data_IF_296240648555
#
_entry.id   IF_296240648555
#
_cell.length_a   1.000
_cell.length_b   1.000
_cell.length_c   1.000
_cell.angle_alpha   90.00
_cell.angle_beta   90.00
_cell.angle_gamma   90.00
#
_symmetry.space_group_name_H-M   'P 1'
#
loop_
_entity.id
_entity.type
_entity.pdbx_description
1 polymer ?
#
# COMPACT_ATOMS: atom_id res chain seq x y z
N UNK A 1 4.24 -14.41 37.34
CA UNK A 1 2.74 -13.91 36.89
C UNK A 1 3.62 -12.40 36.38
N UNK A 2 3.61 -12.22 35.15
CA UNK A 2 3.86 -11.38 34.15
C UNK A 2 2.75 -10.06 33.88
N UNK A 3 2.39 -8.58 34.47
CA UNK A 3 1.82 -8.06 34.24
C UNK A 3 1.62 -7.56 33.06
N UNK A 4 0.33 -8.04 32.71
CA UNK A 4 -0.47 -7.83 31.37
C UNK A 4 -0.98 -6.06 31.42
N UNK A 5 0.27 -5.16 31.60
CA UNK A 5 0.35 -4.06 31.31
C UNK A 5 -0.30 -3.53 29.95
N UNK A 6 -1.50 -3.02 29.77
CA UNK A 6 -2.14 -2.64 28.72
C UNK A 6 -1.22 -2.02 27.57
N UNK A 7 -1.03 -2.53 26.45
CA UNK A 7 0.27 -1.48 25.20
C UNK A 7 -0.26 -0.41 24.95
N UNK A 8 -0.32 0.82 25.97
CA UNK A 8 -0.94 2.17 26.73
C UNK A 8 -0.64 2.94 25.56
N UNK A 9 -1.77 3.64 23.92
CA UNK A 9 -0.92 3.65 22.56
C UNK A 9 -0.80 5.27 22.99
N UNK A 10 -1.52 5.74 23.62
CA UNK A 10 -1.05 7.04 24.42
C UNK A 10 0.36 7.98 24.67
N UNK A 11 0.18 7.26 25.75
CA UNK A 11 1.70 7.05 26.16
C UNK A 11 2.88 6.65 25.58
N UNK A 12 2.80 5.87 24.60
CA UNK A 12 3.56 5.50 23.51
C UNK A 12 3.56 6.32 22.49
N UNK A 13 2.61 7.03 22.09
CA UNK A 13 2.32 8.06 20.59
C UNK A 13 3.07 8.77 21.23
N UNK A 14 2.91 9.73 22.09
CA UNK A 14 3.73 10.58 22.93
C UNK A 14 5.46 10.12 23.02
N UNK A 15 5.71 8.85 23.28
CA UNK A 15 7.30 8.62 23.51
C UNK A 15 8.03 8.49 21.96
N UNK A 16 7.23 7.92 21.05
CA UNK A 16 7.98 8.37 19.82
C UNK A 16 8.09 9.22 19.13
N UNK A 17 7.30 10.40 19.71
CA UNK A 17 7.61 11.60 18.80
C UNK A 17 8.23 12.49 19.76
N UNK A 18 8.58 11.83 21.13
CA UNK A 18 9.57 13.33 22.05
C UNK A 18 10.91 12.34 22.66
N UNK A 19 10.80 11.17 22.49
CA UNK A 19 11.73 10.07 22.90
C UNK A 19 12.02 8.88 22.31
N UNK A 20 12.17 8.76 20.82
CA UNK A 20 12.14 7.24 20.34
C UNK A 20 13.11 6.23 21.04
N UNK A 21 14.23 6.84 21.89
CA UNK A 21 14.72 5.34 22.59
C UNK A 21 14.04 5.30 23.88
N UNK A 22 13.40 5.80 24.47
CA UNK A 22 12.68 5.06 25.34
C UNK A 22 11.27 4.73 25.03
N UNK A 23 11.02 4.85 24.15
CA UNK A 23 9.79 4.16 23.03
C UNK A 23 10.16 2.93 23.08
N UNK A 24 11.42 2.67 22.02
CA UNK A 24 11.76 1.65 21.60
C UNK A 24 12.15 0.50 22.85
N UNK A 25 12.99 0.82 23.98
CA UNK A 25 13.11 0.49 25.02
C UNK A 25 11.58 -0.82 25.87
N UNK A 26 10.88 0.45 25.82
CA UNK A 26 9.42 0.11 26.04
C UNK A 26 8.69 -0.92 25.26
N UNK A 27 8.58 -0.76 23.66
CA UNK A 27 8.82 -1.71 22.78
C UNK A 27 9.14 -2.74 22.99
N UNK A 28 10.30 -2.80 23.14
CA UNK A 28 11.26 -4.04 23.15
C UNK A 28 11.12 -4.88 24.02
N UNK A 29 10.62 -4.51 25.27
CA UNK A 29 10.66 -5.69 26.75
C UNK A 29 9.16 -6.07 26.39
N UNK A 30 7.73 -5.37 25.76
CA UNK A 30 6.99 -5.64 26.01
C UNK A 30 6.93 -6.94 24.45
N UNK A 31 7.47 -6.60 23.68
CA UNK A 31 7.57 -7.48 22.35
C UNK A 31 8.28 -9.01 23.06
N UNK A 32 9.31 -8.75 24.02
CA UNK A 32 10.03 -9.94 24.35
C UNK A 32 8.78 -10.61 25.82
N UNK A 33 7.84 -9.76 25.76
CA UNK A 33 7.36 -10.48 26.73
C UNK A 33 5.81 -11.23 26.15
N UNK A 34 6.05 -11.13 24.53
CA UNK A 34 5.57 -11.96 23.70
C UNK A 34 4.08 -11.03 23.47
N UNK A 35 4.16 -9.43 23.51
CA UNK A 35 2.80 -8.73 23.03
C UNK A 35 3.08 -8.92 21.56
N UNK A 36 1.56 -9.59 20.91
CA UNK A 36 1.97 -9.24 19.15
C UNK A 36 2.39 -8.12 18.54
N UNK A 37 1.17 -7.11 18.61
CA UNK A 37 1.18 -5.85 18.53
C UNK A 37 3.23 -4.78 19.06
N UNK A 38 3.65 -5.41 19.85
CA UNK A 38 4.66 -4.89 20.37
C UNK A 38 5.86 -5.58 19.32
N UNK A 39 5.87 -6.84 18.70
CA UNK A 39 6.51 -7.39 18.23
C UNK A 39 6.53 -7.04 16.50
N UNK A 40 5.48 -6.71 16.24
CA UNK A 40 5.17 -5.90 14.93
C UNK A 40 5.78 -4.49 15.23
N UNK A 41 5.94 -3.70 16.14
CA UNK A 41 5.89 -2.44 15.95
C UNK A 41 7.67 -2.08 16.12
N UNK A 42 8.09 -3.41 17.08
CA UNK A 42 9.81 -3.56 16.99
C UNK A 42 10.19 -3.67 15.55
N UNK A 43 9.43 -4.61 14.98
CA UNK A 43 9.95 -4.75 13.54
C UNK A 43 10.14 -3.56 12.94
N UNK A 44 9.12 -2.56 13.02
CA UNK A 44 9.09 -1.34 12.39
C UNK A 44 10.17 -0.27 12.83
N UNK A 45 10.25 -0.79 13.79
CA UNK A 45 11.10 0.37 14.66
C UNK A 45 13.01 0.20 13.87
N UNK A 46 13.04 -1.19 13.97
CA UNK A 46 14.47 -2.01 13.75
C UNK A 46 14.25 -1.33 12.05
N UNK A 47 13.08 -1.92 10.99
CA UNK A 47 13.37 -1.20 10.06
C UNK A 47 13.26 0.38 9.44
N UNK A 48 12.94 1.57 10.31
CA UNK A 48 13.28 2.83 10.09
C UNK A 48 14.61 2.95 10.88
N UNK A 49 14.78 2.36 11.76
CA UNK A 49 15.94 3.32 12.95
C UNK A 49 15.57 4.21 14.03
N UNK A 50 14.12 4.15 14.45
CA UNK A 50 13.30 4.71 15.08
C UNK A 50 13.52 4.06 16.41
N UNK A 51 14.08 5.31 17.04
CA UNK A 51 14.94 4.85 18.15
C UNK A 51 16.14 3.88 18.75
N UNK A 52 16.31 3.48 17.68
CA UNK A 52 17.56 2.06 17.61
C UNK A 52 18.40 2.55 16.09
N UNK A 53 19.68 2.20 15.72
CA UNK A 53 20.12 1.94 14.39
C UNK A 53 19.35 1.14 13.57
N UNK A 54 19.07 1.94 11.74
CA UNK A 54 18.49 0.55 11.31
C UNK A 54 19.12 -0.34 11.56
N UNK A 55 18.34 -1.55 11.59
CA UNK A 55 18.54 -3.39 11.45
C UNK A 55 17.37 -3.86 10.92
N UNK A 56 17.53 -3.96 9.33
CA UNK A 56 16.61 -5.08 8.59
C UNK A 56 16.56 -6.73 8.90
N UNK A 57 18.29 -6.98 9.71
CA UNK A 57 18.23 -8.33 10.28
C UNK A 57 17.36 -8.62 11.20
N UNK A 58 17.42 -7.74 12.06
CA UNK A 58 16.45 -7.85 13.27
C UNK A 58 15.11 -7.45 12.88
N UNK A 59 14.69 -6.77 12.25
CA UNK A 59 13.28 -6.31 11.93
C UNK A 59 13.03 -7.37 10.78
N UNK A 60 13.53 -8.29 10.55
CA UNK A 60 12.63 -9.89 9.72
C UNK A 60 12.54 -10.36 10.64
N UNK A 61 13.41 -10.92 12.06
CA UNK A 61 13.25 -11.78 13.14
C UNK A 61 12.16 -11.43 13.56
N UNK A 62 12.07 -10.19 13.92
CA UNK A 62 10.49 -9.86 14.86
C UNK A 62 9.12 -9.66 14.23
N UNK A 63 9.71 -9.57 12.74
CA UNK A 63 8.29 -9.67 11.88
C UNK A 63 7.61 -11.22 11.84
N UNK A 64 8.78 -12.13 11.56
CA UNK A 64 9.05 -13.63 11.71
C UNK A 64 8.00 -14.52 13.02
N UNK A 65 8.55 -13.29 14.23
CA UNK A 65 8.35 -14.07 15.34
C UNK A 65 6.56 -13.78 15.52
N UNK A 66 5.94 -12.11 15.21
CA UNK A 66 4.87 -11.88 15.02
C UNK A 66 3.89 -12.84 14.35
N UNK A 67 4.45 -12.80 12.91
CA UNK A 67 4.12 -13.79 11.75
C UNK A 67 3.11 -14.93 12.23
N UNK A 68 4.20 -15.99 13.15
CA UNK A 68 3.98 -17.00 13.65
C UNK A 68 3.12 -17.13 14.89
N UNK A 69 2.63 -15.86 15.68
CA UNK A 69 2.35 -15.81 16.57
C UNK A 69 0.67 -15.04 16.08
N UNK A 70 0.33 -15.35 14.72
CA UNK A 70 -0.67 -14.77 13.92
C UNK A 70 -1.10 -12.73 13.39
N UNK A 71 0.28 -12.67 13.46
CA UNK A 71 -0.24 -10.90 13.15
C UNK A 71 -0.36 -11.30 11.44
N UNK A 72 -1.95 -10.66 10.89
CA UNK A 72 -1.88 -10.77 9.61
C UNK A 72 -0.47 -9.78 9.11
N UNK A 73 -0.73 -8.32 9.82
CA UNK A 73 0.46 -7.09 8.79
C UNK A 73 1.90 -7.53 9.11
N UNK A 74 1.97 -8.50 10.07
CA UNK A 74 3.73 -8.89 10.14
C UNK A 74 3.95 -10.05 9.28
N UNK A 75 2.49 -10.93 8.58
CA UNK A 75 2.53 -12.23 7.18
C UNK A 75 3.19 -10.95 6.11
N UNK A 76 2.68 -9.92 5.80
CA UNK A 76 2.76 -9.03 5.26
C UNK A 76 3.94 -8.15 4.73
N UNK A 77 4.08 -8.18 5.82
CA UNK A 77 5.28 -7.33 5.85
C UNK A 77 6.79 -8.35 5.95
N UNK A 78 6.78 -9.38 6.64
CA UNK A 78 7.75 -10.57 6.60
C UNK A 78 7.81 -10.90 4.36
N UNK A 79 6.34 -11.30 3.87
CA UNK A 79 6.49 -11.23 2.48
C UNK A 79 7.07 -10.11 1.77
N UNK A 80 6.64 -8.97 1.89
CA UNK A 80 7.84 -7.89 1.25
C UNK A 80 8.96 -8.02 1.86
N UNK A 81 9.91 -8.65 2.89
CA UNK A 81 10.87 -8.60 3.27
C UNK A 81 11.65 -9.67 2.30
N UNK A 82 10.78 -10.71 2.29
CA UNK A 82 11.32 -11.89 1.09
C UNK A 82 11.49 -10.94 -0.24
N UNK A 83 10.18 -10.37 -0.44
CA UNK A 83 10.24 -9.81 -2.26
C UNK A 83 11.49 -9.18 -2.63
N UNK A 84 11.94 -8.30 -1.30
CA UNK A 84 12.41 -6.66 -1.71
C UNK A 84 14.06 -7.55 -1.26
N UNK A 85 13.93 -8.20 -0.37
CA UNK A 85 15.74 -8.44 -0.19
C UNK A 85 16.32 -8.00 0.95
N UNK A 86 15.07 -7.22 2.04
CA UNK A 86 15.26 -6.55 3.32
C UNK A 86 15.26 -7.82 4.07
N UNK A 87 16.34 -7.49 4.79
CA UNK A 87 17.31 -7.89 5.68
C UNK A 87 17.64 -9.89 5.59
N UNK A 88 17.20 -10.12 3.99
CA UNK A 88 17.46 -11.38 3.50
C UNK A 88 18.14 -11.34 2.04
N UNK A 89 18.17 -12.53 1.53
CA UNK A 89 18.21 -12.35 0.34
C UNK A 89 16.97 -12.75 -0.56
N UNK A 90 16.72 -11.94 -1.56
CA UNK A 90 15.18 -11.56 -2.66
C UNK A 90 14.85 -13.43 -2.50
N UNK A 91 13.65 -13.38 -2.18
CA UNK A 91 12.75 -14.58 -2.67
C UNK A 91 11.29 -14.36 -2.91
N UNK A 92 11.23 -14.35 -3.81
CA UNK A 92 9.97 -14.05 -4.43
C UNK A 92 8.48 -14.88 -4.38
N UNK A 93 8.90 -16.47 -4.33
CA UNK A 93 8.56 -17.72 -4.19
C UNK A 93 8.13 -17.57 -2.43
N UNK A 94 8.78 -17.63 -1.65
CA UNK A 94 8.87 -17.41 -0.49
C UNK A 94 7.93 -16.02 0.29
N UNK A 95 7.88 -15.10 -0.50
CA UNK A 95 6.83 -14.29 -0.58
C UNK A 95 5.79 -13.89 -0.82
N UNK A 96 5.28 -14.98 -1.57
CA UNK A 96 4.30 -15.25 -2.17
C UNK A 96 3.32 -16.23 -0.99
N UNK A 97 4.25 -17.33 -0.23
CA UNK A 97 3.62 -18.22 0.64
C UNK A 97 2.95 -17.01 2.04
N UNK A 98 3.98 -15.94 2.25
CA UNK A 98 3.56 -15.36 3.41
C UNK A 98 2.42 -13.98 3.05
N UNK A 99 2.84 -13.53 1.60
CA UNK A 99 1.26 -12.87 1.37
C UNK A 99 0.03 -14.14 1.32
N UNK A 100 -0.27 -14.86 0.64
CA UNK A 100 -0.99 -15.90 1.07
C UNK A 100 -1.65 -16.21 2.67
N UNK A 101 -0.73 -16.26 3.41
CA UNK A 101 -0.88 -16.50 4.82
C UNK A 101 -1.50 -15.33 5.17
N UNK A 102 -1.53 -14.09 4.97
CA UNK A 102 -1.77 -12.81 5.10
C UNK A 102 -2.74 -12.53 4.24
N UNK A 103 -3.60 -12.91 3.23
CA UNK A 103 -4.30 -12.62 2.34
C UNK A 103 -5.95 -14.13 2.90
N UNK A 104 -5.32 -15.09 3.78
CA UNK A 104 -5.97 -15.95 4.03
C UNK A 104 -6.98 -15.39 5.29
N UNK A 105 -6.33 -14.46 6.09
CA UNK A 105 -6.89 -13.96 7.49
C UNK A 105 -7.90 -12.64 6.67
N UNK A 106 -7.60 -12.29 5.35
CA UNK A 106 -8.61 -11.23 5.05
C UNK A 106 -7.86 -9.80 5.27
N UNK A 107 -6.86 -9.87 5.38
CA UNK A 107 -5.91 -8.77 5.29
C UNK A 107 -5.54 -8.30 3.60
N UNK A 108 -5.94 -6.78 3.38
CA UNK A 108 -5.81 -6.35 2.28
C UNK A 108 -5.37 -6.04 1.64
N UNK A 109 -3.94 -5.92 2.09
CA UNK A 109 -2.38 -5.55 1.93
C UNK A 109 -1.94 -7.16 0.99
N UNK A 110 -2.14 -8.26 2.01
CA UNK A 110 -1.89 -9.58 1.65
C UNK A 110 -2.44 -9.86 0.03
N UNK A 111 -3.61 -9.56 0.43
CA UNK A 111 -4.52 -10.13 -0.75
C UNK A 111 -3.87 -9.26 -2.38
N UNK A 112 -3.98 -7.83 -2.27
CA UNK A 112 -3.35 -6.81 -2.79
C UNK A 112 -1.74 -7.25 -3.20
N UNK A 113 -0.77 -7.81 -2.57
CA UNK A 113 0.60 -8.34 -2.87
C UNK A 113 0.50 -9.97 -3.49
N UNK A 114 -0.15 -10.38 -3.22
CA UNK A 114 -0.17 -11.77 -3.23
C UNK A 114 -0.84 -11.78 -5.51
N UNK A 115 -1.96 -11.02 -5.34
CA UNK A 115 -2.25 -10.46 -6.47
C UNK A 115 -1.33 -10.16 -7.48
N UNK A 116 -0.43 -9.19 -7.14
CA UNK A 116 0.80 -8.58 -7.77
C UNK A 116 1.67 -9.70 -8.06
N UNK A 117 2.50 -10.61 -7.44
CA UNK A 117 3.27 -11.75 -7.56
C UNK A 117 2.05 -12.27 -9.17
N UNK A 118 1.03 -13.26 -8.99
CA UNK A 118 -0.06 -13.74 -9.78
C UNK A 118 0.25 -13.40 -10.99
N UNK A 119 -0.39 -12.12 -11.18
CA UNK A 119 -0.35 -11.47 -12.25
C UNK A 119 1.09 -11.00 -13.25
N UNK A 120 2.16 -11.04 -12.36
CA UNK A 120 3.36 -11.23 -13.48
C UNK A 120 3.88 -11.89 -13.16
N UNK A 121 3.94 -13.74 -12.74
CA UNK A 121 4.58 -14.54 -12.37
C UNK A 121 5.47 -14.79 -11.62
N UNK A 122 6.10 -13.59 -11.06
CA UNK A 122 6.95 -12.99 -10.10
C UNK A 122 7.24 -14.06 -9.26
N UNK A 123 7.99 -15.07 -9.08
CA UNK A 123 7.85 -16.46 -8.26
C UNK A 123 6.96 -17.25 -7.76
N UNK A 124 5.99 -17.21 -8.85
CA UNK A 124 5.04 -17.74 -8.92
C UNK A 124 4.57 -18.22 -10.33
N UNK A 125 3.45 -18.96 -10.70
CA UNK A 125 3.31 -19.25 -11.83
C UNK A 125 2.13 -18.03 -12.37
N UNK A 126 2.12 -17.42 -13.42
CA UNK A 126 1.54 -16.38 -13.67
C UNK A 126 -0.30 -16.82 -14.00
N UNK A 127 -0.76 -16.55 -13.32
CA UNK A 127 -2.68 -16.51 -13.09
C UNK A 127 -3.28 -15.26 -12.67
N UNK A 128 -3.62 -14.94 -14.06
CA UNK A 128 -4.24 -13.68 -14.29
C UNK A 128 -5.65 -13.67 -13.75
N UNK A 129 -6.38 -14.14 -14.07
CA UNK A 129 -7.54 -14.20 -13.74
C UNK A 129 -7.87 -14.65 -12.25
N UNK A 130 -7.13 -15.55 -11.72
CA UNK A 130 -6.99 -15.68 -9.68
C UNK A 130 -6.49 -14.10 -9.47
N UNK A 131 -5.23 -13.36 -10.06
CA UNK A 131 -5.10 -12.15 -9.87
C UNK A 131 -6.38 -11.10 -9.76
N UNK A 132 -6.78 -11.09 -10.51
CA UNK A 132 -7.99 -10.57 -10.95
C UNK A 132 -9.01 -10.55 -9.78
N UNK A 133 -8.96 -12.45 -9.40
CA UNK A 133 -10.33 -12.18 -8.30
C UNK A 133 -9.59 -11.75 -6.85
N UNK A 134 -7.90 -11.66 -6.84
CA UNK A 134 -7.95 -11.55 -5.31
C UNK A 134 -7.50 -10.10 -5.10
N UNK A 135 -7.61 -9.03 -6.76
CA UNK A 135 -7.74 -7.46 -6.58
C UNK A 135 -9.15 -6.83 -6.20
N UNK A 136 -10.44 -7.78 -6.96
CA UNK A 136 -11.21 -7.58 -6.42
C UNK A 136 -11.87 -7.72 -5.40
N UNK A 137 -11.44 -9.13 -4.23
CA UNK A 137 -11.65 -9.28 -2.90
C UNK A 137 -10.94 -8.06 -2.13
N UNK A 138 -9.75 -7.53 -2.59
CA UNK A 138 -9.19 -6.39 -1.55
C UNK A 138 -10.26 -5.07 -2.14
N UNK A 139 -10.36 -4.91 -3.14
CA UNK A 139 -11.33 -3.34 -3.82
C UNK A 139 -12.33 -3.56 -2.40
N UNK A 140 -13.22 -4.90 -2.69
CA UNK A 140 -14.16 -4.75 -1.86
C UNK A 140 -13.80 -4.28 -0.51
N UNK A 141 -12.37 -4.91 0.46
CA UNK A 141 -11.95 -4.64 1.26
C UNK A 141 -11.89 -3.12 2.14
N UNK A 142 -11.94 -2.32 0.81
CA UNK A 142 -11.39 -0.91 0.73
C UNK A 142 -10.32 -0.49 0.32
N UNK A 143 -9.22 -1.41 -0.46
CA UNK A 143 -7.87 -1.35 -0.45
C UNK A 143 -8.03 -0.32 -2.22
N UNK A 144 -7.55 0.95 -2.19
CA UNK A 144 -7.87 1.64 -3.03
C UNK A 144 -6.78 1.37 -4.09
N UNK A 145 -5.45 0.99 -4.10
CA UNK A 145 -4.57 0.73 -5.47
C UNK A 145 -5.65 -0.80 -5.87
N UNK A 146 -6.41 -1.49 -5.31
CA UNK A 146 -7.39 -2.33 -6.04
C UNK A 146 -8.25 -2.13 -6.78
N UNK A 147 -8.92 -1.14 -6.31
CA UNK A 147 -9.79 -0.46 -6.68
C UNK A 147 -9.56 0.08 -8.10
N UNK A 148 -8.51 0.85 -8.02
CA UNK A 148 -8.04 1.32 -8.95
C UNK A 148 -7.64 0.18 -10.61
N UNK A 149 -6.99 -0.85 -10.02
CA UNK A 149 -6.47 -1.68 -11.16
C UNK A 149 -7.99 -2.91 -11.47
N UNK A 150 -9.38 -2.79 -10.51
CA UNK A 150 -10.21 -3.47 -10.53
C UNK A 150 -11.18 -2.51 -11.61
N UNK A 151 -10.63 -1.34 -11.82
CA UNK A 151 -11.29 -0.35 -12.46
C UNK A 151 -11.01 -0.26 -14.01
N UNK A 152 -9.63 -0.67 -14.31
CA UNK A 152 -8.83 -0.81 -15.41
C UNK A 152 -8.76 -2.28 -16.07
N UNK A 153 -9.38 -3.15 -15.24
CA UNK A 153 -9.19 -4.46 -16.07
C UNK A 153 -10.65 -4.26 -16.21
N UNK A 154 -11.97 -3.81 -15.73
CA UNK A 154 -13.40 -3.39 -16.21
C UNK A 154 -13.17 -2.95 -17.68
N UNK A 155 -12.91 -1.25 -17.46
CA UNK A 155 -12.51 -0.39 -18.84
C UNK A 155 -11.80 -1.31 -19.77
N UNK A 156 -10.78 -1.89 -19.69
CA UNK A 156 -10.18 -2.74 -21.38
C UNK A 156 -10.87 -3.67 -21.17
N UNK A 157 -11.51 -4.51 -20.25
CA UNK A 157 -12.09 -5.30 -20.27
C UNK A 157 -10.88 -7.43 -20.66
N UNK A 158 -10.13 -7.11 -19.99
CA UNK A 158 -9.06 -7.64 -19.42
C UNK A 158 -9.06 -8.81 -18.45
N UNK A 159 -8.98 -10.02 -18.72
CA UNK A 159 -9.33 -11.27 -17.75
C UNK A 159 -10.73 -11.14 -17.36
N UNK A 160 -11.92 -9.97 -17.63
CA UNK A 160 -13.13 -9.71 -17.49
C UNK A 160 -14.00 -9.10 -18.58
N UNK A 161 -14.87 -9.17 -18.64
CA UNK A 161 -16.05 -8.55 -19.56
C UNK A 161 -15.91 -6.95 -19.18
N UNK A 162 -15.63 -6.23 -20.45
CA UNK A 162 -15.73 -4.79 -20.44
C UNK A 162 -16.88 -4.39 -19.76
N UNK A 163 -16.74 -3.31 -18.43
CA UNK A 163 -17.95 -2.42 -18.27
C UNK A 163 -17.06 -1.21 -17.76
N UNK A 164 -17.48 -0.23 -18.43
CA UNK A 164 -16.97 1.09 -18.29
C UNK A 164 -17.33 1.93 -17.65
N UNK A 165 -19.27 1.61 -17.14
CA UNK A 165 -19.62 2.07 -16.07
C UNK A 165 -19.28 1.51 -14.63
N UNK A 166 -19.39 0.49 -14.67
CA UNK A 166 -18.76 -0.40 -13.21
C UNK A 166 -17.30 0.25 -13.13
N UNK A 167 -16.41 0.13 -14.39
CA UNK A 167 -14.79 0.84 -13.96
C UNK A 167 -14.98 2.31 -13.35
N UNK A 168 -15.88 3.46 -14.26
CA UNK A 168 -16.44 4.28 -13.55
C UNK A 168 -16.43 4.35 -12.21
N UNK A 169 -17.33 3.83 -11.21
CA UNK A 169 -17.75 3.56 -10.11
C UNK A 169 -16.20 3.39 -9.16
N UNK A 170 -15.54 2.36 -9.87
CA UNK A 170 -14.66 1.95 -8.99
C UNK A 170 -13.27 2.82 -8.90
N UNK A 171 -13.25 3.54 -9.69
CA UNK A 171 -12.29 4.67 -10.21
C UNK A 171 -12.61 5.67 -8.75
N UNK A 172 -13.55 6.54 -9.25
CA UNK A 172 -14.33 7.27 -8.22
C UNK A 172 -14.08 6.81 -6.69
N UNK A 173 -14.52 5.73 -6.26
CA UNK A 173 -14.16 5.29 -4.90
C UNK A 173 -12.39 4.92 -4.86
N UNK A 174 -11.58 4.65 -5.68
CA UNK A 174 -10.56 4.89 -6.04
C UNK A 174 -9.81 5.90 -5.92
N UNK A 175 -9.76 6.79 -5.75
CA UNK A 175 -9.92 8.39 -6.07
C UNK A 175 -10.05 8.52 -4.40
N UNK A 176 -11.48 8.16 -3.97
CA UNK A 176 -11.86 8.45 -2.64
C UNK A 176 -11.07 8.27 -1.33
N UNK A 177 -10.89 7.02 -1.71
CA UNK A 177 -9.74 6.17 -1.08
C UNK A 177 -8.40 6.40 -0.84
N UNK A 178 -8.16 8.01 -1.78
CA UNK A 178 -6.56 8.40 -1.99
C UNK A 178 -5.78 8.11 -2.84
N UNK A 179 -6.05 7.04 -3.36
CA UNK A 179 -4.54 6.42 -4.63
C UNK A 179 -5.08 7.21 -5.76
N UNK A 180 -3.62 8.15 -6.12
CA UNK A 180 -3.23 8.94 -6.81
C UNK A 180 -3.45 8.76 -8.20
N UNK A 181 -3.36 7.34 -8.50
CA UNK A 181 -3.54 6.77 -9.73
C UNK A 181 -5.16 6.73 -10.08
N UNK A 182 -6.01 6.08 -9.28
CA UNK A 182 -7.40 6.17 -9.02
C UNK A 182 -7.80 7.75 -9.50
N UNK A 183 -7.61 8.86 -8.56
CA UNK A 183 -7.50 10.11 -8.91
C UNK A 183 -7.34 10.55 -10.12
N UNK A 184 -6.37 10.24 -10.70
CA UNK A 184 -6.03 10.85 -11.81
C UNK A 184 -6.53 9.98 -13.56
N UNK A 185 -6.93 9.10 -12.93
CA UNK A 185 -8.37 7.99 -13.89
C UNK A 185 -9.22 8.72 -13.90
N UNK A 186 -9.64 8.82 -12.61
CA UNK A 186 -11.02 9.79 -12.71
C UNK A 186 -11.01 10.77 -13.00
N UNK A 187 -10.16 11.32 -12.58
CA UNK A 187 -10.13 12.99 -13.15
C UNK A 187 -9.75 12.64 -15.06
N UNK A 188 -9.45 11.95 -15.66
CA UNK A 188 -9.35 11.72 -17.43
C UNK A 188 -10.84 11.76 -17.52
N UNK A 189 -11.68 10.81 -17.13
CA UNK A 189 -13.20 10.17 -17.17
C UNK A 189 -14.15 11.58 -17.14
N UNK A 190 -13.69 12.47 -16.14
CA UNK A 190 -14.36 13.90 -15.86
C UNK A 190 -14.17 14.93 -17.10
N UNK A 191 -12.88 14.54 -16.89
CA UNK A 191 -12.57 15.87 -18.79
C UNK A 191 -13.10 15.56 -19.99
N UNK A 192 -13.40 13.81 -20.08
CA UNK A 192 -14.23 13.95 -21.34
C UNK A 192 -15.75 13.57 -21.31
N UNK A 193 -16.12 14.04 -20.40
CA UNK A 193 -17.22 14.37 -19.62
C UNK A 193 -17.57 15.69 -19.79
N UNK A 194 -16.56 16.49 -19.85
CA UNK A 194 -16.51 18.04 -19.63
C UNK A 194 -16.25 18.69 -18.26
N UNK A 195 -16.45 18.03 -17.85
CA UNK A 195 -16.36 18.29 -15.85
C UNK A 195 -15.16 18.59 -15.67
N UNK A 196 -14.60 19.51 -16.12
CA UNK A 196 -13.20 20.57 -15.63
C UNK A 196 -13.34 20.85 -14.62
N UNK A 197 -13.98 21.66 -13.57
CA UNK A 197 -13.38 21.61 -12.60
C UNK A 197 -13.37 20.86 -11.54
N UNK A 198 -13.92 19.53 -11.61
CA UNK A 198 -13.80 18.09 -10.88
C UNK A 198 -12.65 17.65 -10.84
N UNK A 199 -12.31 17.50 -12.66
CA UNK A 199 -10.91 16.82 -12.66
C UNK A 199 -10.12 17.89 -12.32
N UNK A 200 -9.50 19.30 -12.41
CA UNK A 200 -8.79 19.80 -11.70
C UNK A 200 -8.62 19.80 -10.22
N UNK A 201 -9.43 19.21 -9.78
CA UNK A 201 -9.51 19.17 -8.18
C UNK A 201 -8.76 17.58 -7.83
N UNK A 202 -9.36 17.00 -8.59
CA UNK A 202 -8.85 15.66 -8.78
C UNK A 202 -7.21 15.33 -8.89
N UNK A 203 -6.77 16.33 -9.77
CA UNK A 203 -5.87 16.26 -10.29
C UNK A 203 -4.86 16.89 -9.60
N UNK A 204 -4.88 18.03 -8.86
CA UNK A 204 -4.19 18.41 -8.05
C UNK A 204 -4.19 17.60 -6.44
N UNK A 205 -5.26 16.33 -6.03
CA UNK A 205 -4.74 15.76 -5.33
C UNK A 205 -3.99 14.41 -5.76
N UNK A 206 -3.67 14.24 -6.70
CA UNK A 206 -3.13 13.04 -7.41
C UNK A 206 -1.56 13.83 -7.82
N UNK A 207 -1.49 14.89 -8.15
CA UNK A 207 -0.27 15.85 -8.09
C UNK A 207 0.45 15.56 -6.53
N UNK A 208 -0.39 16.19 -5.65
CA UNK A 208 -0.09 15.83 -4.25
C UNK A 208 0.50 15.04 -3.29
N UNK A 209 0.31 14.23 -3.75
CA UNK A 209 0.52 12.31 -3.55
C UNK A 209 1.47 11.44 -4.60
N UNK A 210 1.21 11.53 -5.73
CA UNK A 210 2.07 11.18 -6.60
C UNK A 210 3.44 10.53 -5.93
N UNK A 211 3.98 9.53 -7.00
CA UNK A 211 5.34 9.06 -6.34
C UNK A 211 6.35 9.86 -7.54
N UNK A 212 7.62 9.69 -7.83
CA UNK A 212 8.08 10.72 -8.45
C UNK A 212 8.07 9.79 -9.58
N UNK A 213 8.10 8.60 -10.12
CA UNK A 213 7.78 7.47 -11.50
C UNK A 213 6.59 8.26 -11.76
N UNK A 214 5.71 8.45 -11.30
CA UNK A 214 3.71 9.00 -11.82
C UNK A 214 4.31 10.18 -11.91
N UNK A 215 4.95 11.10 -11.37
CA UNK A 215 5.29 12.58 -11.55
C UNK A 215 5.79 12.47 -13.00
N UNK A 216 6.76 11.84 -13.54
CA UNK A 216 7.88 11.96 -14.05
C UNK A 216 6.69 11.53 -15.67
N UNK A 217 5.54 10.74 -15.34
CA UNK A 217 4.74 10.60 -16.28
C UNK A 217 3.67 11.17 -16.74
N UNK A 218 2.82 11.97 -15.75
CA UNK A 218 1.58 12.46 -15.49
C UNK A 218 1.71 14.28 -16.14
N UNK A 219 3.25 14.98 -15.36
CA UNK A 219 3.80 16.16 -15.38
C UNK A 219 3.12 16.99 -17.16
N UNK A 220 4.48 16.06 -18.28
CA UNK A 220 4.10 15.90 -19.56
C UNK A 220 2.42 16.27 -20.08
N UNK A 221 2.02 15.19 -19.62
CA UNK A 221 0.72 14.75 -19.89
C UNK A 221 -0.38 16.00 -19.81
N UNK A 222 -0.12 16.26 -18.39
CA UNK A 222 -0.98 17.44 -18.39
C UNK A 222 -0.77 18.95 -18.84
N UNK A 223 0.82 19.05 -19.00
CA UNK A 223 1.25 20.06 -20.18
C UNK A 223 0.91 20.16 -21.00
N UNK A 224 0.43 18.87 -21.84
CA UNK A 224 -0.07 18.63 -23.20
C UNK A 224 -1.35 19.14 -23.49
N UNK A 225 -2.32 19.26 -22.10
CA UNK A 225 -3.75 19.03 -22.12
C UNK A 225 -4.24 20.33 -23.14
N UNK A 226 -5.37 19.82 -23.68
CA UNK A 226 -5.91 21.35 -24.18
C UNK A 226 -7.01 22.44 -23.35
N UNK A 227 -7.03 21.57 -22.35
CA UNK A 227 -7.75 22.30 -21.22
C UNK A 227 -6.41 23.24 -20.54
N UNK A 228 -6.44 24.63 -20.44
CA UNK A 228 -5.80 25.66 -19.95
C UNK A 228 -5.73 25.71 -18.06
N UNK A 229 -7.00 25.08 -17.84
CA UNK A 229 -6.97 25.23 -16.25
C UNK A 229 -6.03 23.78 -15.63
N UNK A 230 -6.41 22.82 -16.38
CA UNK A 230 -5.43 21.64 -16.15
C UNK A 230 -3.84 21.61 -17.07
N UNK A 231 -3.10 22.74 -17.89
CA UNK A 231 -1.62 22.84 -17.96
C UNK A 231 -1.38 23.91 -16.52
N UNK A 232 -2.60 24.56 -16.40
CA UNK A 232 -2.14 25.60 -15.18
C UNK A 232 -1.51 24.47 -13.40
N UNK A 233 -2.08 23.57 -13.33
CA UNK A 233 -1.65 22.76 -12.32
C UNK A 233 -0.10 22.38 -12.41
N UNK A 234 0.87 22.40 -13.58
CA UNK A 234 1.84 22.14 -14.02
C UNK A 234 2.97 23.01 -14.48
N UNK A 235 2.55 24.25 -14.70
CA UNK A 235 2.88 25.41 -14.95
C UNK A 235 4.06 25.97 -14.12
N UNK A 236 5.31 26.41 -14.71
CA UNK A 236 6.34 27.10 -13.89
C UNK A 236 5.93 28.33 -13.26
N UNK A 237 5.60 28.15 -11.66
CA UNK A 237 5.56 29.36 -10.47
C UNK A 237 6.31 30.40 -11.10
N UNK A 238 5.50 31.36 -11.91
CA UNK A 238 5.98 32.82 -12.40
C UNK A 238 6.48 33.39 -11.04
N UNK A 239 8.18 33.44 -11.04
CA UNK A 239 8.73 33.81 -9.54
C UNK A 239 8.58 35.35 -10.16
#
# INVERSE_FOLDING_TARGET
>A
MASNIPFDSDALTDLLLHDPQAAFARVRDAAQAGQVEAQLLLAQMHMEGKGTPQDAAAALLWYETAANNGAPMAMNMLGRCHELGQGTTANPSLAAVWYRRAADTGLDWGLYNLANLLATGRGVPQERAQALALYTRAAHLGHAKSMNLLARHLEDGLDTGRDPQAALGWYRRAAEAGDFRGQANYASILLQAGEIEQAVHWLQLALQHGSPAFMAHIVPELAASPYPQVRALVAPSAC
#
